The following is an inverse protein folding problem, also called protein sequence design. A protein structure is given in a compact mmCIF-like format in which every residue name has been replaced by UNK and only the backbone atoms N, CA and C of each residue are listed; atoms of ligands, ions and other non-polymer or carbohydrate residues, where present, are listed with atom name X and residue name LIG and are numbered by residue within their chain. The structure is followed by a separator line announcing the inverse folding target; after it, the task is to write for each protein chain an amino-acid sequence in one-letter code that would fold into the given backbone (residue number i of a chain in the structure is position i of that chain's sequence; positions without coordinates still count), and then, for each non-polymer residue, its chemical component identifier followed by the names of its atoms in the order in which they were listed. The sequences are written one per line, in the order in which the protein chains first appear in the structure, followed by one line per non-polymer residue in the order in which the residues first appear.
data_IF_966699849635
#
_entry.id   IF_966699849635
#
_cell.length_a   1.000
_cell.length_b   1.000
_cell.length_c   1.000
_cell.angle_alpha   90.00
_cell.angle_beta   90.00
_cell.angle_gamma   90.00
#
_symmetry.space_group_name_H-M   'P 1'
#
loop_
_entity.id
_entity.type
_entity.pdbx_description
1 polymer ?
#
# COMPACT_ATOMS: atom_id res chain seq x y z
N UNK A 1 17.61 -5.24 5.54
CA UNK A 1 16.67 -4.88 4.36
C UNK A 1 15.71 -3.55 4.30
N UNK A 2 16.82 -2.43 4.13
CA UNK A 2 15.55 -1.17 3.97
C UNK A 2 13.99 -1.39 3.40
N UNK A 3 13.14 -0.24 4.62
CA UNK A 3 11.05 -0.63 3.81
C UNK A 3 11.46 -0.17 2.11
N UNK A 4 12.08 0.70 1.95
CA UNK A 4 12.46 1.08 0.51
C UNK A 4 12.59 0.24 -0.62
N UNK A 5 13.56 -1.11 0.06
CA UNK A 5 13.98 -2.07 -1.03
C UNK A 5 12.77 -3.21 -1.28
N UNK A 6 12.25 -3.24 -0.19
CA UNK A 6 11.10 -4.20 0.60
C UNK A 6 9.51 -3.70 -0.54
N UNK A 7 9.56 -2.41 -0.64
CA UNK A 7 8.57 -1.58 -1.70
C UNK A 7 8.51 -1.98 -2.95
N UNK A 8 10.43 -1.65 -3.74
CA UNK A 8 10.73 -2.06 -4.22
C UNK A 8 10.38 -3.66 -5.16
N UNK A 9 10.99 -4.09 -4.13
CA UNK A 9 10.60 -5.88 -4.18
C UNK A 9 9.46 -6.11 -4.14
N UNK A 10 8.27 -5.75 -3.91
CA UNK A 10 6.68 -5.96 -3.53
C UNK A 10 6.47 -5.45 -4.99
N UNK A 11 7.02 -4.37 -5.69
CA UNK A 11 6.62 -4.09 -7.32
C UNK A 11 6.90 -5.14 -8.24
N UNK A 12 8.70 -5.67 -8.11
CA UNK A 12 8.86 -6.48 -9.03
C UNK A 12 7.75 -7.72 -8.77
N UNK A 13 7.59 -8.27 -8.37
CA UNK A 13 6.68 -9.35 -7.53
C UNK A 13 5.44 -9.07 -8.59
N UNK A 14 4.65 -7.65 -7.90
CA UNK A 14 3.39 -7.71 -8.78
C UNK A 14 3.93 -7.16 -10.10
N UNK A 15 4.60 -7.20 -10.81
CA UNK A 15 5.24 -6.79 -12.39
C UNK A 15 5.36 -8.34 -12.94
N UNK A 16 6.17 -9.28 -12.20
CA UNK A 16 6.20 -10.71 -12.33
C UNK A 16 4.48 -11.41 -12.63
N UNK A 17 3.77 -10.74 -12.07
CA UNK A 17 2.50 -11.34 -12.10
C UNK A 17 1.37 -10.97 -12.95
N UNK A 18 2.03 -9.52 -13.48
CA UNK A 18 0.86 -9.01 -14.66
C UNK A 18 0.37 -7.95 -14.84
N UNK A 19 0.30 -7.26 -13.37
CA UNK A 19 -0.05 -6.33 -13.08
C UNK A 19 0.60 -5.08 -13.19
N UNK A 20 -0.29 -4.04 -14.27
CA UNK A 20 0.19 -2.63 -14.79
C UNK A 20 0.97 -2.23 -14.02
N UNK A 21 2.10 -1.59 -13.65
CA UNK A 21 2.66 -1.24 -13.52
C UNK A 21 3.39 0.21 -13.42
N UNK A 22 3.43 1.32 -12.41
CA UNK A 22 3.92 2.76 -12.90
C UNK A 22 5.00 2.85 -13.24
N UNK A 23 5.69 3.78 -13.96
CA UNK A 23 6.88 3.66 -14.51
C UNK A 23 7.79 4.00 -13.07
N UNK A 24 9.40 3.69 -13.87
CA UNK A 24 10.35 3.99 -12.89
C UNK A 24 10.12 5.73 -11.66
N UNK A 25 10.04 6.36 -12.56
CA UNK A 25 9.69 7.58 -12.17
C UNK A 25 8.63 7.95 -10.81
N UNK A 26 7.87 7.19 -11.36
CA UNK A 26 6.59 6.84 -10.61
C UNK A 26 6.48 6.02 -8.98
N UNK A 27 7.24 4.94 -9.42
CA UNK A 27 7.72 4.05 -8.68
C UNK A 27 8.60 4.06 -7.29
N UNK A 28 8.99 5.10 -7.52
CA UNK A 28 10.55 6.02 -6.45
C UNK A 28 9.07 6.84 -5.72
N UNK A 29 8.39 7.75 -6.48
CA UNK A 29 7.46 8.47 -5.96
C UNK A 29 6.57 7.96 -4.88
N UNK A 30 6.07 6.46 -5.82
CA UNK A 30 4.81 5.84 -4.69
C UNK A 30 5.34 5.43 -3.50
N UNK A 31 6.32 5.33 -3.93
CA UNK A 31 7.66 4.18 -2.25
C UNK A 31 7.67 5.23 -1.65
N UNK A 32 8.18 6.67 -1.50
CA UNK A 32 7.95 7.54 -0.69
C UNK A 32 6.40 7.90 -0.30
N UNK A 33 5.52 7.85 -0.69
CA UNK A 33 4.50 8.20 -0.21
C UNK A 33 3.90 7.07 0.52
N UNK A 34 4.02 5.60 0.48
CA UNK A 34 3.33 4.73 0.93
C UNK A 34 4.33 4.24 2.25
N UNK A 35 5.89 4.40 2.42
CA UNK A 35 6.25 4.49 3.64
C UNK A 35 5.75 6.20 4.18
N UNK A 36 5.55 6.96 3.84
CA UNK A 36 5.35 8.45 4.70
C UNK A 36 3.83 7.85 5.39
N UNK A 37 3.05 7.44 4.44
CA UNK A 37 1.65 7.05 4.67
C UNK A 37 1.55 6.08 6.52
N UNK A 38 2.21 4.67 6.03
CA UNK A 38 2.34 4.07 7.12
C UNK A 38 2.80 3.99 7.90
N UNK A 39 3.94 4.69 8.21
CA UNK A 39 4.93 5.18 9.33
C UNK A 39 3.87 6.24 10.07
N UNK A 40 3.17 7.35 9.38
CA UNK A 40 2.37 8.48 9.94
C UNK A 40 1.09 7.76 10.78
N UNK A 41 0.50 6.95 9.87
CA UNK A 41 -0.60 6.22 10.45
C UNK A 41 -0.26 5.74 11.77
N UNK A 42 0.73 4.92 12.30
CA UNK A 42 0.78 4.92 13.84
C UNK A 42 0.60 5.96 14.75
N UNK A 43 0.88 7.05 14.21
CA UNK A 43 1.13 8.53 15.21
C UNK A 43 -0.25 9.07 15.35
N UNK A 44 -0.97 8.95 14.20
CA UNK A 44 -2.59 9.69 14.11
C UNK A 44 -3.41 8.36 15.10
N UNK A 45 -3.39 7.38 14.94
CA UNK A 45 -3.94 6.15 15.61
C UNK A 45 -4.14 6.09 16.61
N UNK A 46 -3.47 6.60 17.64
CA UNK A 46 -3.56 6.46 18.75
C UNK A 46 -4.17 6.78 19.44
N UNK A 47 -5.88 7.08 19.14
CA UNK A 47 -7.23 7.54 19.26
C UNK A 47 -7.69 6.33 19.16
N UNK A 48 -7.28 5.57 18.16
CA UNK A 48 -8.64 4.76 17.44
C UNK A 48 -7.68 3.08 17.64
N UNK A 49 -7.57 2.36 17.73
CA UNK A 49 -6.97 0.55 17.01
C UNK A 49 -7.30 0.37 15.75
N UNK A 50 -6.59 1.03 14.79
CA UNK A 50 -7.13 0.65 13.56
C UNK A 50 -7.42 -0.36 12.85
N UNK A 51 -8.08 -1.30 12.00
CA UNK A 51 -7.88 -2.38 11.52
C UNK A 51 -7.14 -2.59 10.75
N UNK A 52 -6.25 -3.46 10.20
CA UNK A 52 -5.56 -3.91 9.23
C UNK A 52 -6.34 -3.01 7.70
N UNK A 53 -7.60 -3.50 7.77
CA UNK A 53 -8.17 -3.13 6.67
C UNK A 53 -8.37 -1.58 6.69
N UNK A 54 -8.19 -0.72 7.70
CA UNK A 54 -8.36 0.57 7.45
C UNK A 54 -7.03 1.15 6.66
N UNK A 55 -5.75 0.61 7.89
CA UNK A 55 -5.02 0.90 6.91
C UNK A 55 -4.47 0.89 5.34
N UNK A 56 -5.00 -0.92 5.21
CA UNK A 56 -4.81 -0.66 3.68
C UNK A 56 -5.52 0.29 2.91
N UNK A 57 -6.90 0.58 3.14
CA UNK A 57 -7.75 1.91 2.41
C UNK A 57 -7.01 2.87 2.66
N UNK A 58 -6.39 3.63 3.28
CA UNK A 58 -5.60 5.04 4.11
C UNK A 58 -4.07 4.35 2.80
N UNK A 59 -3.85 3.59 2.82
CA UNK A 59 -2.73 3.17 1.75
C UNK A 59 -3.12 3.47 0.44
N UNK A 60 -3.96 3.12 0.30
CA UNK A 60 -4.94 3.00 -1.47
C UNK A 60 -5.09 4.44 -1.77
N UNK A 61 -5.62 5.21 -0.66
CA UNK A 61 -6.12 6.21 -1.33
C UNK A 61 -4.57 7.68 -1.27
N UNK A 62 -3.78 6.77 -0.64
CA UNK A 62 -2.62 7.72 -0.64
C UNK A 62 -2.16 7.97 -1.68
N UNK A 63 -2.35 6.03 -2.76
CA UNK A 63 -1.49 5.88 -3.81
C UNK A 63 -2.22 6.56 -4.82
N UNK A 64 -3.56 6.55 -4.81
CA UNK A 64 -4.42 7.18 -5.86
C UNK A 64 -4.31 9.13 -5.69
N UNK A 65 -4.05 9.60 -4.62
CA UNK A 65 -3.75 11.22 -4.27
C UNK A 65 -2.35 11.32 -4.93
N UNK A 66 -1.55 10.32 -5.02
CA UNK A 66 -0.06 10.47 -5.78
C UNK A 66 -0.16 10.05 -7.12
N UNK A 67 -0.66 9.21 -7.78
CA UNK A 67 -0.90 9.30 -9.05
C UNK A 67 -1.90 9.87 -9.89
N UNK A 68 -3.02 9.98 -9.27
CA UNK A 68 -3.84 10.47 -10.14
C UNK A 68 -4.04 12.11 -10.60
N UNK A 69 -4.06 12.40 -11.49
CA UNK A 69 -4.55 13.74 -11.52
C UNK A 69 -5.76 14.46 -10.64
N UNK A 70 -6.64 13.98 -10.78
CA UNK A 70 -8.20 13.58 -10.35
C UNK A 70 -8.38 12.91 -9.84
N UNK A 71 -8.32 12.32 -8.25
CA UNK A 71 -8.54 11.30 -7.52
C UNK A 71 -10.04 11.39 -7.64
N UNK A 72 -10.79 11.87 -7.69
CA UNK A 72 -12.26 11.75 -7.76
C UNK A 72 -13.07 11.51 -8.88
N UNK A 73 -11.77 11.07 -10.18
CA UNK A 73 -11.77 10.36 -11.67
C UNK A 73 -12.11 8.97 -10.94
N UNK A 74 -11.31 8.30 -10.14
CA UNK A 74 -11.22 6.54 -9.99
C UNK A 74 -11.90 5.70 -10.02
N UNK A 75 -12.95 6.41 -9.43
CA UNK A 75 -14.15 5.49 -9.17
C UNK A 75 -13.95 4.23 -8.56
N UNK A 76 -14.33 2.94 -9.94
CA UNK A 76 -14.22 1.73 -9.67
C UNK A 76 -12.79 0.87 -9.67
N UNK A 77 -12.23 2.02 -10.07
CA UNK A 77 -10.48 1.70 -10.37
C UNK A 77 -10.21 1.88 -8.94
N UNK A 78 -10.22 1.93 -7.50
CA UNK A 78 -9.77 2.16 -6.60
C UNK A 78 -9.44 0.68 -5.98
N UNK A 79 -10.04 -0.16 -6.60
CA UNK A 79 -9.72 -1.52 -5.80
C UNK A 79 -8.22 -2.37 -6.80
N UNK A 80 -7.87 -1.91 -7.23
CA UNK A 80 -6.69 -2.02 -8.34
C UNK A 80 -5.54 -1.36 -7.23
N UNK A 81 -5.54 0.14 -6.74
CA UNK A 81 -4.64 0.34 -6.01
C UNK A 81 -5.12 -0.23 -4.24
N UNK A 82 -6.28 -0.59 -3.71
CA UNK A 82 -6.34 -1.23 -2.69
C UNK A 82 -5.69 -2.72 -2.58
N UNK A 83 -5.27 -3.25 -3.77
CA UNK A 83 -4.57 -4.61 -4.10
C UNK A 83 -3.33 -4.38 -4.41
N UNK A 84 -2.85 -3.39 -4.64
CA UNK A 84 -1.34 -2.41 -4.25
C UNK A 84 -1.57 -2.33 -2.85
N UNK A 85 -1.84 -1.72 -2.01
CA UNK A 85 -2.00 -1.01 -0.80
C UNK A 85 -1.63 -2.67 -0.44
N UNK A 86 -2.10 -3.76 -0.49
CA UNK A 86 -2.32 -4.98 0.12
C UNK A 86 -1.08 -5.33 -0.10
N UNK A 87 -0.18 -5.71 -1.01
CA UNK A 87 1.09 -6.13 -1.72
C UNK A 87 2.24 -4.91 -0.96
N UNK A 88 1.81 -3.89 -0.57
CA UNK A 88 2.76 -3.09 0.04
C UNK A 88 2.43 -3.64 1.67
N UNK A 89 1.39 -3.39 2.34
CA UNK A 89 1.57 -3.36 3.45
C UNK A 89 1.74 -4.95 4.24
N UNK A 90 2.06 -6.32 3.17
CA UNK A 90 2.35 -7.23 3.20
C UNK A 90 4.00 -7.50 3.37
N UNK A 91 4.41 -6.53 2.57
CA UNK A 91 6.02 -6.66 1.95
C UNK A 91 6.67 -5.43 3.68
N UNK A 92 6.04 -4.57 3.81
CA UNK A 92 6.78 -3.55 5.17
C UNK A 92 6.42 -4.34 6.40
N UNK A 93 4.89 -4.69 6.61
CA UNK A 93 4.60 -5.87 7.45
C UNK A 93 4.26 -7.01 7.49
N UNK A 94 5.48 -7.86 7.23
CA UNK A 94 4.85 -9.54 7.33
C UNK A 94 4.27 -9.82 8.42
N UNK A 95 4.18 -9.49 9.30
CA UNK A 95 3.36 -9.79 10.79
C UNK A 95 1.97 -9.55 10.03
N UNK A 96 1.65 -8.87 10.12
CA UNK A 96 0.22 -8.08 9.86
C UNK A 96 -0.35 -9.13 8.48
N UNK A 97 0.38 -10.12 7.91
CA UNK A 97 -0.56 -11.05 6.88
C UNK A 97 -0.28 -12.87 8.15
N UNK A 98 -0.39 -12.31 9.50
CA UNK A 98 -0.35 -13.75 10.32
C UNK A 98 -2.06 -13.35 10.83
N UNK A 99 -2.02 -12.37 11.19
CA UNK A 99 -3.46 -11.90 11.82
C UNK A 99 -4.85 -12.84 11.65
N UNK A 100 -4.54 -13.29 9.48
CA UNK A 100 -5.77 -13.85 9.25
C UNK A 100 -5.59 -15.54 8.80
N UNK A 101 -5.20 -16.46 10.04
CA UNK A 101 -5.56 -17.63 9.58
C UNK A 101 -6.60 -18.11 11.13
N UNK A 102 -7.76 -18.60 10.59
CA UNK A 102 -9.21 -18.98 11.16
C UNK A 102 -8.49 -20.42 12.21
N UNK A 103 -8.92 -20.76 13.51
CA UNK A 103 -8.54 -21.48 13.91
C UNK A 103 -9.15 -22.92 13.59
N UNK A 104 -8.27 -23.94 13.61
CA UNK A 104 -8.61 -24.71 12.86
C UNK A 104 -9.39 -25.60 14.47
#
# INVERSE_FOLDING_TARGET
MDDHARVLAAFERLHAAGCPLPTADQRERIAKVAFRRWRTFDRRSRIRRPSPADRIRDLARGLVNALEADPRLVGPLIRDYECLAEAFAAAIDPTADRGQLPPG
#
